data_IF_880849349129
#
_entry.id   IF_880849349129
#
_cell.length_a   1.000
_cell.length_b   1.000
_cell.length_c   1.000
_cell.angle_alpha   90.00
_cell.angle_beta   90.00
_cell.angle_gamma   90.00
#
_symmetry.space_group_name_H-M   'P 1'
#
loop_
_entity.id
_entity.type
_entity.pdbx_description
1 polymer ?
#
# COMPACT_ATOMS: atom_id res chain seq x y z
N UNK A 1 18.32 19.88 -22.21
CA UNK A 1 18.09 20.81 -20.82
C UNK A 1 17.48 19.46 -19.92
N UNK A 2 18.34 18.98 -18.95
CA UNK A 2 17.47 18.23 -18.19
C UNK A 2 17.37 18.87 -17.06
N UNK A 3 15.71 19.06 -17.25
CA UNK A 3 15.29 19.73 -15.62
C UNK A 3 15.60 18.44 -14.74
N UNK A 4 16.56 18.73 -13.57
CA UNK A 4 17.05 17.76 -12.49
C UNK A 4 15.61 18.05 -11.51
N UNK A 5 14.95 16.51 -11.61
CA UNK A 5 14.36 16.20 -10.69
C UNK A 5 14.44 16.56 -9.53
N UNK A 6 13.90 17.09 -8.11
CA UNK A 6 14.47 17.19 -6.87
C UNK A 6 13.24 16.07 -6.51
N UNK A 7 14.51 15.32 -5.41
CA UNK A 7 13.35 14.22 -4.97
C UNK A 7 12.81 14.88 -3.87
N UNK A 8 10.89 14.52 -4.00
CA UNK A 8 10.55 14.87 -2.95
C UNK A 8 9.92 13.80 -1.99
N UNK A 9 9.27 14.13 -0.53
CA UNK A 9 8.74 13.16 -0.03
C UNK A 9 7.76 13.26 0.26
N UNK A 10 6.99 12.66 -1.13
CA UNK A 10 5.38 12.59 -0.58
C UNK A 10 5.00 11.37 0.36
N UNK A 11 3.78 11.86 1.21
CA UNK A 11 2.83 11.00 2.13
C UNK A 11 1.27 10.93 2.08
N UNK A 12 0.95 9.36 1.37
CA UNK A 12 -0.43 8.89 1.38
C UNK A 12 -1.19 8.27 2.92
N UNK A 13 -1.80 9.21 3.67
CA UNK A 13 -1.89 8.56 4.75
C UNK A 13 -3.16 7.28 4.26
N UNK A 14 -3.74 6.28 5.02
CA UNK A 14 -4.51 5.62 4.90
C UNK A 14 -5.79 5.82 5.19
N UNK A 15 -5.53 6.37 6.65
CA UNK A 15 -7.16 6.63 7.17
C UNK A 15 -8.03 7.38 7.23
N UNK A 16 -8.58 7.43 7.17
CA UNK A 16 -10.11 8.07 6.89
C UNK A 16 -10.40 9.48 6.58
N UNK A 17 -9.23 10.36 7.55
CA UNK A 17 -9.22 11.82 8.20
C UNK A 17 -8.45 12.40 7.02
N UNK A 18 -7.63 11.58 6.38
CA UNK A 18 -6.79 12.25 5.47
C UNK A 18 -6.49 11.71 4.25
N UNK A 19 -6.48 10.18 4.18
CA UNK A 19 -6.95 9.55 2.73
C UNK A 19 -7.45 10.17 1.57
N UNK A 20 -6.65 10.24 0.51
CA UNK A 20 -7.66 10.48 -0.86
C UNK A 20 -8.18 9.07 -1.16
N UNK A 21 -9.40 8.68 -0.74
CA UNK A 21 -9.86 7.66 -1.39
C UNK A 21 -10.99 8.35 -2.21
N UNK A 22 -10.82 7.27 -3.24
CA UNK A 22 -11.56 7.29 -4.71
C UNK A 22 -13.04 8.32 -4.22
N UNK A 23 -13.54 8.87 -4.60
CA UNK A 23 -14.95 9.68 -4.38
C UNK A 23 -15.92 8.40 -5.22
N UNK A 24 -15.42 7.95 -6.07
CA UNK A 24 -16.17 6.46 -6.69
C UNK A 24 -16.79 5.22 -5.60
N UNK A 25 -15.79 5.40 -4.38
CA UNK A 25 -15.74 4.69 -3.64
C UNK A 25 -15.70 4.74 -2.21
N UNK A 26 -17.63 5.10 -1.70
CA UNK A 26 -17.90 5.21 -0.56
C UNK A 26 -16.97 4.78 0.81
N UNK A 27 -16.80 5.38 2.15
CA UNK A 27 -15.94 5.13 2.51
C UNK A 27 -16.48 4.67 3.90
N UNK A 28 -17.04 3.97 4.59
CA UNK A 28 -17.65 3.33 6.16
C UNK A 28 -16.69 3.48 7.23
N UNK A 29 -16.71 4.28 8.57
CA UNK A 29 -15.67 4.52 8.96
C UNK A 29 -15.98 3.50 9.96
N UNK A 30 -15.09 3.19 11.08
CA UNK A 30 -15.20 2.57 12.06
C UNK A 30 -16.03 1.49 11.83
N UNK A 31 -16.68 0.40 10.76
CA UNK A 31 -17.42 -0.36 10.54
C UNK A 31 -16.87 -1.54 9.97
N UNK A 32 -16.88 -2.76 9.88
CA UNK A 32 -16.63 -3.80 8.89
C UNK A 32 -17.36 -3.60 7.82
N UNK A 33 -16.77 -3.37 6.40
CA UNK A 33 -17.43 -3.16 5.25
C UNK A 33 -16.57 -4.37 4.35
N UNK A 34 -17.25 -4.58 3.42
CA UNK A 34 -16.67 -5.32 1.97
C UNK A 34 -16.76 -4.30 0.64
N UNK A 35 -15.41 -3.89 1.07
CA UNK A 35 -15.27 -3.14 -0.78
C UNK A 35 -15.22 -3.52 -1.70
N UNK A 36 -15.07 -3.43 -2.48
CA UNK A 36 -14.98 -3.95 -4.24
C UNK A 36 -14.96 -2.45 -4.87
N UNK A 37 -14.09 -2.14 -5.88
CA UNK A 37 -13.64 -1.81 -6.97
C UNK A 37 -12.95 -1.96 -8.26
N UNK A 38 -13.93 -2.17 -9.33
CA UNK A 38 -14.09 -1.86 -10.74
C UNK A 38 -13.03 -1.47 -11.84
N UNK A 39 -12.21 -2.17 -12.55
CA UNK A 39 -11.28 -0.83 -13.04
C UNK A 39 -11.88 -0.28 -13.70
N UNK A 40 -11.74 1.11 -14.04
CA UNK A 40 -10.49 1.59 -14.23
C UNK A 40 -10.03 2.70 -12.95
N UNK A 41 -8.85 2.41 -12.51
CA UNK A 41 -8.68 3.10 -11.51
C UNK A 41 -7.57 4.77 -11.81
N UNK A 42 -8.18 5.82 -11.08
CA UNK A 42 -7.75 6.95 -11.36
C UNK A 42 -6.63 7.03 -10.32
N UNK A 43 -5.82 8.03 -11.22
CA UNK A 43 -3.89 8.50 -10.47
C UNK A 43 -4.65 9.52 -9.22
N UNK A 44 -3.52 9.31 -7.99
CA UNK A 44 -3.97 10.07 -6.83
C UNK A 44 -5.04 9.50 -5.94
N UNK A 45 -5.21 8.49 -6.31
CA UNK A 45 -6.79 7.91 -5.18
C UNK A 45 -5.95 6.78 -4.40
N UNK A 46 -6.76 6.49 -3.57
CA UNK A 46 -5.97 4.69 -2.75
C UNK A 46 -7.95 4.23 -2.94
N UNK A 47 -7.78 2.54 -3.34
CA UNK A 47 -8.53 1.71 -4.00
C UNK A 47 -8.59 0.47 -2.87
N UNK A 48 -9.93 0.64 -2.22
CA UNK A 48 -9.57 -0.78 -1.87
C UNK A 48 -10.58 -1.85 -2.23
N UNK A 49 -9.85 -3.02 -2.12
CA UNK A 49 -10.93 -4.41 -2.21
C UNK A 49 -10.95 -5.52 -1.41
N UNK A 50 -12.17 -6.46 -0.86
CA UNK A 50 -12.06 -7.13 0.24
C UNK A 50 -12.42 -6.36 1.36
N UNK A 51 -12.10 -7.07 2.66
CA UNK A 51 -13.00 -6.62 3.76
C UNK A 51 -11.65 -5.57 4.66
N UNK A 52 -12.21 -4.48 4.43
CA UNK A 52 -11.47 -3.58 5.78
C UNK A 52 -12.62 -2.94 6.79
N UNK A 53 -11.82 -2.42 8.00
CA UNK A 53 -12.10 -1.56 8.75
C UNK A 53 -11.20 0.12 8.31
N UNK A 54 -11.83 0.54 7.87
CA UNK A 54 -11.45 2.11 7.90
C UNK A 54 -10.93 3.24 8.84
N UNK A 55 -10.65 3.36 9.75
CA UNK A 55 -10.19 3.83 11.32
C UNK A 55 -9.22 4.98 11.08
N UNK A 56 -9.48 6.26 11.72
CA UNK A 56 -9.45 7.81 11.85
C UNK A 56 -7.99 7.76 10.87
N UNK A 57 -6.81 7.03 11.40
CA UNK A 57 -5.27 6.82 11.01
C UNK A 57 -5.19 6.11 10.38
N UNK A 58 -5.83 5.07 9.91
CA UNK A 58 -5.24 3.41 9.31
C UNK A 58 -6.34 2.83 8.84
N UNK A 59 -5.67 2.08 7.80
CA UNK A 59 -6.57 0.75 7.39
C UNK A 59 -6.32 -0.41 8.45
N UNK A 60 -7.64 -1.00 8.75
CA UNK A 60 -7.22 -2.20 9.65
C UNK A 60 -7.92 -3.82 8.85
N UNK A 61 -7.33 -4.78 8.80
CA UNK A 61 -7.91 -5.71 8.20
C UNK A 61 -8.75 -7.06 9.25
N UNK A 62 -10.08 -6.78 8.97
CA UNK A 62 -10.93 -7.57 10.68
C UNK A 62 -10.41 -9.54 10.43
N UNK A 63 -11.09 -9.76 11.36
CA UNK A 63 -10.50 -10.86 11.71
C UNK A 63 -12.01 -11.43 11.34
N UNK A 64 -11.58 -12.96 10.98
CA UNK A 64 -12.92 -14.13 10.88
C UNK A 64 -13.64 -13.71 9.71
N UNK A 65 -13.26 -13.15 8.26
CA UNK A 65 -13.04 -13.30 7.27
C UNK A 65 -12.09 -14.36 6.28
N UNK A 66 -13.44 -14.93 5.16
CA UNK A 66 -12.21 -16.00 4.17
C UNK A 66 -11.88 -15.26 3.33
N UNK A 67 -11.72 -13.69 2.98
CA UNK A 67 -11.53 -13.54 1.73
C UNK A 67 -10.47 -12.45 2.11
N UNK A 68 -9.41 -12.45 1.52
CA UNK A 68 -8.21 -11.29 1.68
C UNK A 68 -8.64 -10.05 1.69
N UNK A 69 -8.04 -9.26 1.91
CA UNK A 69 -8.14 -7.71 1.67
C UNK A 69 -6.95 -6.99 0.64
N UNK A 70 -7.24 -6.67 -0.01
CA UNK A 70 -6.23 -5.49 -0.61
C UNK A 70 -6.53 -3.91 -0.81
N UNK A 71 -5.48 -3.21 -0.82
CA UNK A 71 -5.50 -1.76 -0.38
C UNK A 71 -4.17 -1.58 -1.76
N UNK A 72 -4.54 -0.70 -2.92
CA UNK A 72 -4.07 -0.12 -4.23
C UNK A 72 -3.86 1.50 -4.47
N UNK A 73 -2.73 2.18 -4.96
CA UNK A 73 -2.82 3.22 -5.44
C UNK A 73 -1.64 3.51 -6.73
N UNK A 74 -1.94 4.16 -7.36
CA UNK A 74 -0.55 5.21 -9.00
C UNK A 74 0.08 6.05 -8.08
N UNK A 75 1.21 6.11 -8.83
CA UNK A 75 1.87 6.91 -7.74
C UNK A 75 3.03 6.92 -9.34
N UNK A 76 3.92 8.15 -8.82
CA UNK A 76 5.35 8.29 -9.97
C UNK A 76 6.15 8.41 -9.02
N UNK A 77 7.28 7.54 -9.00
CA UNK A 77 8.09 7.74 -7.63
C UNK A 77 9.50 6.49 -8.62
N UNK A 78 10.48 6.98 -7.72
CA UNK A 78 11.78 5.53 -7.66
C UNK A 78 11.70 4.88 -5.99
N UNK A 79 10.90 5.28 -4.92
CA UNK A 79 10.86 4.60 -3.74
C UNK A 79 9.40 4.71 -3.23
N UNK A 80 8.82 3.34 -2.86
CA UNK A 80 7.63 3.46 -1.92
C UNK A 80 8.37 2.59 -0.82
N UNK A 81 8.10 3.70 0.70
CA UNK A 81 7.75 2.88 1.83
C UNK A 81 6.23 2.87 2.21
N UNK A 82 6.28 1.54 3.97
CA UNK A 82 5.03 1.69 4.07
C UNK A 82 5.00 1.98 5.71
N UNK A 83 3.97 2.81 6.61
CA UNK A 83 4.30 2.51 7.56
C UNK A 83 2.99 1.88 7.84
N UNK A 84 3.46 0.90 8.30
CA UNK A 84 2.52 -0.59 8.64
C UNK A 84 2.80 -1.24 10.30
N UNK A 85 1.57 -2.34 10.61
CA UNK A 85 1.81 -3.02 12.15
C UNK A 85 1.42 -3.94 11.62
N UNK A 86 2.10 -5.14 12.54
CA UNK A 86 1.41 -6.28 12.34
C UNK A 86 -0.36 -6.61 13.15
N UNK A 87 -0.67 -7.52 12.68
CA UNK A 87 -2.14 -8.12 13.26
C UNK A 87 -1.54 -8.29 14.97
N UNK A 88 -2.91 -8.40 16.17
CA UNK A 88 -2.45 -8.51 17.58
C UNK A 88 -1.62 -9.91 17.82
N UNK A 89 -1.79 -11.11 16.76
CA UNK A 89 -1.02 -12.60 16.99
C UNK A 89 0.56 -11.91 17.04
N UNK A 90 0.98 -10.99 16.49
CA UNK A 90 2.50 -10.48 16.81
C UNK A 90 3.15 -10.72 14.93
N UNK A 91 3.16 -12.08 14.48
CA UNK A 91 3.68 -11.88 13.10
C UNK A 91 2.11 -11.52 12.13
N UNK A 92 2.84 -11.06 11.34
CA UNK A 92 1.78 -10.72 9.72
C UNK A 92 2.73 -10.89 8.72
N UNK A 93 1.85 -11.16 7.05
CA UNK A 93 2.57 -10.97 6.28
C UNK A 93 1.75 -10.12 5.55
N UNK A 94 2.10 -9.44 4.37
CA UNK A 94 1.85 -8.68 3.57
C UNK A 94 2.46 -8.97 1.91
N UNK A 95 1.95 -9.48 0.91
CA UNK A 95 2.42 -9.71 -0.47
C UNK A 95 1.73 -8.52 -0.90
N UNK A 96 3.12 -8.01 -1.68
CA UNK A 96 3.54 -6.95 -2.67
C UNK A 96 3.72 -6.58 -3.67
N UNK A 97 2.43 -6.42 -4.72
CA UNK A 97 2.68 -6.59 -6.47
C UNK A 97 2.77 -5.08 -6.46
N UNK A 98 2.81 -5.29 -8.12
CA UNK A 98 3.58 -3.92 -8.91
C UNK A 98 2.91 -3.83 -10.25
N UNK A 99 1.73 -3.27 -10.53
CA UNK A 99 1.23 -3.19 -11.98
C UNK A 99 0.55 -4.95 -12.19
N UNK A 100 0.65 -5.27 -10.61
CA UNK A 100 -0.50 -6.87 -11.02
C UNK A 100 0.25 -7.50 -10.96
N UNK A 101 1.65 -7.70 -11.02
CA UNK A 101 2.69 -8.51 -10.90
C UNK A 101 3.81 -8.62 -9.47
N UNK A 102 4.52 -9.74 -9.51
CA UNK A 102 5.00 -9.53 -8.64
C UNK A 102 6.42 -8.98 -8.51
N UNK A 103 7.43 -8.21 -7.92
CA UNK A 103 8.51 -7.75 -7.84
C UNK A 103 9.40 -8.10 -8.10
N UNK A 104 10.08 -7.65 -9.38
CA UNK A 104 11.45 -8.08 -9.78
C UNK A 104 12.54 -7.83 -8.55
N UNK A 105 13.69 -8.72 -9.09
CA UNK A 105 14.51 -8.77 -7.79
C UNK A 105 15.26 -7.42 -7.36
N UNK A 106 15.45 -6.76 -8.98
CA UNK A 106 16.06 -5.45 -9.21
C UNK A 106 15.45 -4.20 -8.29
N UNK A 107 14.07 -4.26 -8.31
CA UNK A 107 13.28 -3.28 -7.81
C UNK A 107 12.57 -3.98 -5.98
N UNK A 108 13.00 -4.82 -5.52
CA UNK A 108 12.66 -5.03 -4.11
C UNK A 108 13.26 -4.15 -3.07
N UNK A 109 12.43 -3.55 -2.19
CA UNK A 109 12.49 -2.99 -1.26
C UNK A 109 13.69 -3.67 -0.08
N UNK A 110 14.13 -3.18 0.92
CA UNK A 110 15.02 -3.95 1.60
C UNK A 110 14.21 -4.78 2.65
N UNK A 111 12.74 -4.48 2.73
CA UNK A 111 11.97 -5.28 3.69
C UNK A 111 11.36 -6.33 2.98
N UNK A 112 11.45 -6.78 1.80
CA UNK A 112 11.11 -7.57 1.23
C UNK A 112 11.79 -8.97 1.01
N UNK A 113 11.08 -10.14 1.15
CA UNK A 113 11.35 -11.65 0.58
C UNK A 113 10.59 -12.24 -0.12
N UNK A 114 11.09 -13.39 -0.52
CA UNK A 114 10.41 -14.38 -1.55
C UNK A 114 10.16 -15.85 -1.06
N UNK A 115 9.36 -15.89 -0.63
CA UNK A 115 8.79 -17.28 -0.48
C UNK A 115 8.03 -17.57 -1.33
N UNK A 116 8.72 -18.58 -2.30
CA UNK A 116 8.22 -19.07 -3.76
C UNK A 116 7.70 -18.14 -4.64
N UNK A 117 6.17 -18.31 -4.81
CA UNK A 117 6.00 -16.92 -5.93
C UNK A 117 5.23 -15.40 -5.23
N UNK A 118 6.18 -15.36 -4.08
CA UNK A 118 5.31 -14.20 -3.28
C UNK A 118 6.07 -13.08 -2.90
N UNK A 119 6.06 -11.93 -2.85
CA UNK A 119 7.22 -10.80 -2.74
C UNK A 119 6.10 -10.49 -1.14
N UNK A 120 6.80 -10.68 0.16
CA UNK A 120 6.20 -10.42 0.96
C UNK A 120 7.29 -9.60 1.57
N UNK A 121 6.35 -8.92 2.64
CA UNK A 121 6.72 -7.53 3.52
C UNK A 121 6.28 -8.61 4.75
N UNK A 122 7.52 -9.11 5.65
CA UNK A 122 7.23 -9.64 7.62
C UNK A 122 6.88 -8.63 8.27
N UNK A 123 5.99 -8.29 8.92
CA UNK A 123 5.48 -7.08 10.04
C UNK A 123 5.55 -7.93 11.11
N UNK A 124 6.62 -7.15 11.93
CA UNK A 124 7.51 -7.30 13.29
C UNK A 124 7.22 -6.57 14.29
N UNK A 125 6.33 -4.95 13.54
CA UNK A 125 6.55 -3.98 14.68
C UNK A 125 5.70 -3.34 13.85
N UNK A 126 5.42 -2.09 14.79
CA UNK A 126 4.99 -0.67 13.40
C UNK A 126 6.12 0.03 13.31
N UNK A 127 6.09 0.01 12.13
CA UNK A 127 7.55 0.68 11.69
C UNK A 127 7.49 1.25 10.13
N UNK A 128 8.31 1.84 9.36
CA UNK A 128 8.30 2.08 7.83
C UNK A 128 9.22 0.63 7.63
N UNK A 129 8.41 0.44 6.39
CA UNK A 129 8.75 -0.87 5.54
C UNK A 129 8.72 -0.31 4.26
N UNK A 130 10.36 -0.93 3.90
CA UNK A 130 11.03 -0.34 2.27
C UNK A 130 10.06 -1.42 1.24
N UNK A 131 9.33 -0.98 0.28
CA UNK A 131 8.69 -1.76 -0.48
C UNK A 131 9.06 -2.15 -1.84
N UNK A 132 9.19 -0.88 -2.56
CA UNK A 132 10.11 -0.53 -3.76
C UNK A 132 11.31 0.47 -4.14
N UNK A 133 12.10 -0.14 -4.53
CA UNK A 133 13.36 0.65 -4.88
C UNK A 133 13.78 0.54 -6.41
N UNK A 134 13.48 1.90 -7.33
CA UNK A 134 13.98 1.88 -8.93
C UNK A 134 15.22 2.27 -8.95
N UNK A 135 15.63 2.34 -9.52
CA UNK A 135 16.79 3.40 -10.49
C UNK A 135 16.54 4.26 -11.27
N UNK A 136 15.13 4.46 -11.86
CA UNK A 136 14.77 5.29 -12.86
C UNK A 136 13.36 5.63 -12.10
N UNK A 137 12.77 7.28 -12.70
CA UNK A 137 11.25 7.39 -12.34
C UNK A 137 10.08 6.72 -13.20
N UNK A 138 9.37 6.25 -12.98
CA UNK A 138 8.29 5.46 -13.42
C UNK A 138 6.89 5.52 -12.74
N UNK A 139 5.82 6.07 -13.86
CA UNK A 139 4.68 5.16 -13.04
C UNK A 139 3.74 4.06 -13.37
N UNK A 140 3.83 3.62 -11.66
CA UNK A 140 3.04 2.49 -11.44
C UNK A 140 2.02 2.48 -10.49
N UNK A 141 1.45 1.37 -10.54
CA UNK A 141 0.29 1.07 -9.60
C UNK A 141 1.52 -0.34 -7.99
N UNK A 142 0.87 0.31 -7.21
CA UNK A 142 1.26 -0.52 -6.11
C UNK A 142 0.06 -1.17 -4.97
N UNK A 143 -0.18 -2.73 -4.90
CA UNK A 143 -0.94 -3.23 -4.32
C UNK A 143 -0.79 -4.10 -3.30
N UNK A 144 -0.65 -3.87 -2.04
CA UNK A 144 -0.89 -4.62 -1.13
C UNK A 144 -1.79 -5.52 -0.86
N UNK A 145 -1.59 -6.88 -0.40
CA UNK A 145 -2.44 -8.24 0.10
C UNK A 145 -2.28 -8.57 1.18
N UNK A 146 -2.91 -9.14 2.14
CA UNK A 146 -3.63 -9.41 3.21
C UNK A 146 -4.50 -10.48 4.07
N UNK A 147 -4.03 -11.35 3.81
CA UNK A 147 -4.83 -12.25 4.97
C UNK A 147 -4.91 -12.13 6.31
N UNK A 148 -3.98 -11.93 7.10
CA UNK A 148 -3.31 -11.90 8.04
C UNK A 148 -4.47 -10.47 9.10
N UNK A 149 -5.21 -11.25 10.26
CA UNK A 149 -6.19 -10.59 11.08
C UNK A 149 -5.35 -9.67 11.42
N UNK A 150 -5.90 -8.51 11.68
CA UNK A 150 -5.68 -7.21 12.10
C UNK A 150 -4.44 -6.23 11.78
N UNK A 151 -3.63 -6.89 10.96
CA UNK A 151 -2.51 -5.59 10.22
C UNK A 151 -3.48 -4.65 9.56
N UNK A 152 -2.16 -3.22 9.84
CA UNK A 152 -2.98 -1.88 10.41
C UNK A 152 -2.29 -1.38 8.79
N UNK A 153 -2.24 -0.47 8.04
CA UNK A 153 -1.33 0.25 7.15
C UNK A 153 -1.98 1.82 6.93
N UNK A 154 -0.89 2.30 7.93
CA UNK A 154 -1.18 3.63 7.99
C UNK A 154 -1.03 4.97 6.96
N UNK A 155 0.34 4.87 6.17
CA UNK A 155 0.63 5.26 5.07
C UNK A 155 2.03 5.01 4.07
N UNK A 156 1.83 5.18 2.85
CA UNK A 156 2.33 5.07 1.97
C UNK A 156 3.33 6.51 2.04
N UNK A 157 4.70 6.03 1.79
CA UNK A 157 5.65 7.32 2.02
C UNK A 157 6.44 6.98 0.15
N UNK A 158 6.19 8.19 -0.26
CA UNK A 158 6.86 8.15 -1.79
C UNK A 158 8.23 9.13 -1.78
N UNK A 159 9.41 8.58 -2.88
CA UNK A 159 10.24 9.43 -3.20
C UNK A 159 9.60 9.50 -4.89
N UNK A 160 9.35 10.56 -4.99
CA UNK A 160 8.96 11.38 -6.07
C UNK A 160 9.67 12.88 -6.80
N UNK A 161 9.39 12.83 -8.28
CA UNK A 161 9.59 13.63 -9.18
C UNK A 161 8.44 14.71 -9.03
N UNK A 162 8.96 15.95 -8.57
CA UNK A 162 7.83 17.16 -8.83
C UNK A 162 9.07 17.91 -9.80
N UNK A 163 7.94 17.95 -10.87
CA UNK A 163 8.26 19.11 -12.41
C UNK A 163 8.04 20.49 -11.48
N UNK A 164 9.11 21.30 -11.53
CA UNK A 164 8.78 22.80 -11.01
C UNK A 164 8.39 23.77 -12.10
#
# INVERSE_FOLDING_TARGET
MDAACQPERIEIHCGYRRSPFSPAQQIFRDTLHFYAFPAPRAAGYVYLDGPWISREEFLERPSGTAVGSSVSFSYTGTRVEALMAPGVAGASAVNVMRDGYQLAERIRGRDLMVPGRFTIAELDGLRVYGLVRDDALGEHELTLETDDPGVRIYSFILTACHDK
#
